data_IF_862135714430
#
_entry.id   IF_862135714430
#
_cell.length_a   1.000
_cell.length_b   1.000
_cell.length_c   1.000
_cell.angle_alpha   90.00
_cell.angle_beta   90.00
_cell.angle_gamma   90.00
#
_symmetry.space_group_name_H-M   'P 1'
#
loop_
_entity.id
_entity.type
_entity.pdbx_description
1 polymer ?
#
# COMPACT_ATOMS: atom_id res chain seq x y z
N UNK A 1 -22.14 -2.61 -15.67
CA UNK A 1 -21.67 -1.84 -16.83
C UNK A 1 -21.47 -0.26 -16.12
N UNK A 2 -22.53 0.69 -16.01
CA UNK A 2 -22.25 1.70 -15.43
C UNK A 2 -21.32 2.01 -14.14
N UNK A 3 -20.97 1.35 -13.13
CA UNK A 3 -20.20 1.50 -11.61
C UNK A 3 -18.80 1.08 -12.02
N UNK A 4 -18.38 0.23 -13.10
CA UNK A 4 -17.30 -0.14 -13.45
C UNK A 4 -16.52 1.03 -14.35
N UNK A 5 -17.08 1.85 -15.13
CA UNK A 5 -16.76 3.17 -16.28
C UNK A 5 -16.90 3.79 -14.63
N UNK A 6 -16.97 4.09 -13.95
CA UNK A 6 -16.80 5.73 -12.80
C UNK A 6 -15.68 5.18 -12.50
N UNK A 7 -15.54 3.79 -12.04
CA UNK A 7 -14.00 3.86 -11.21
C UNK A 7 -12.72 3.74 -12.21
N UNK A 8 -13.24 3.52 -13.66
CA UNK A 8 -12.25 4.08 -14.64
C UNK A 8 -11.79 5.32 -14.75
N UNK A 9 -12.76 6.06 -14.98
CA UNK A 9 -12.58 7.59 -14.93
C UNK A 9 -11.87 8.00 -13.58
N UNK A 10 -12.01 7.33 -12.61
CA UNK A 10 -12.00 8.17 -11.19
C UNK A 10 -10.08 7.73 -10.91
N UNK A 11 -9.46 6.46 -11.92
CA UNK A 11 -8.11 6.26 -12.01
C UNK A 11 -7.74 7.08 -13.18
N UNK A 12 -8.65 7.55 -13.81
CA UNK A 12 -7.77 8.21 -15.13
C UNK A 12 -7.65 9.50 -14.74
N UNK A 13 -8.31 9.94 -13.82
CA UNK A 13 -8.33 11.87 -13.62
C UNK A 13 -7.13 11.63 -12.33
N UNK A 14 -6.65 10.27 -11.95
CA UNK A 14 -5.16 10.74 -10.59
C UNK A 14 -4.23 10.58 -11.50
N UNK A 15 -4.45 9.65 -12.72
CA UNK A 15 -2.80 9.68 -13.81
C UNK A 15 -3.34 11.25 -14.49
N UNK A 16 -3.77 12.40 -14.47
CA UNK A 16 -3.82 13.46 -15.00
C UNK A 16 -2.56 14.49 -13.94
N UNK A 17 -2.03 14.52 -13.22
CA UNK A 17 -1.50 14.63 -12.01
C UNK A 17 0.30 15.25 -12.80
N UNK A 18 0.10 16.53 -14.29
CA UNK A 18 1.56 16.44 -14.46
C UNK A 18 2.70 16.25 -14.10
N UNK A 19 3.69 15.69 -14.30
CA UNK A 19 4.98 15.67 -14.01
C UNK A 19 5.44 16.97 -13.45
N UNK A 20 5.69 17.32 -11.98
CA UNK A 20 6.59 18.60 -11.94
C UNK A 20 7.85 17.95 -12.01
N UNK A 21 8.66 18.23 -13.08
CA UNK A 21 9.84 18.21 -13.56
C UNK A 21 10.93 18.62 -12.43
N UNK A 22 11.82 17.56 -11.72
CA UNK A 22 12.63 17.46 -11.28
C UNK A 22 13.91 18.54 -12.03
N UNK A 23 13.50 19.36 -11.82
CA UNK A 23 15.09 20.17 -12.22
C UNK A 23 15.75 20.59 -11.41
N UNK A 24 17.02 19.57 -11.93
CA UNK A 24 18.22 19.47 -11.22
C UNK A 24 18.72 20.74 -11.52
N UNK A 25 19.07 21.93 -10.28
CA UNK A 25 19.65 23.35 -10.34
C UNK A 25 21.07 22.99 -10.66
N UNK A 26 21.38 23.00 -11.71
CA UNK A 26 22.91 23.19 -12.24
C UNK A 26 23.93 24.47 -11.37
N UNK A 27 24.07 24.46 -10.17
CA UNK A 27 24.84 25.52 -10.33
C UNK A 27 25.91 26.09 -10.86
N UNK A 28 25.17 27.45 -11.52
CA UNK A 28 26.15 28.46 -12.06
C UNK A 28 26.58 29.18 -10.93
N UNK A 29 28.31 29.41 -10.70
CA UNK A 29 29.01 30.24 -10.28
C UNK A 29 28.95 31.45 -11.12
N UNK A 30 28.23 32.42 -10.21
CA UNK A 30 28.45 33.90 -11.03
C UNK A 30 28.72 35.06 -9.86
N UNK A 31 29.91 35.87 -10.17
CA UNK A 31 30.34 36.58 -9.19
C UNK A 31 29.34 37.64 -9.03
N UNK A 32 29.79 38.16 -7.79
CA UNK A 32 29.52 39.22 -6.62
C UNK A 32 29.00 40.60 -7.68
N UNK A 33 28.23 41.13 -7.39
CA UNK A 33 28.23 42.64 -7.39
C UNK A 33 27.13 43.54 -6.19
N UNK A 34 28.00 43.98 -5.06
CA UNK A 34 27.35 44.74 -4.31
C UNK A 34 26.24 46.08 -4.71
N UNK A 35 25.31 45.97 -3.83
CA UNK A 35 24.07 46.60 -4.39
C UNK A 35 23.51 46.18 -2.66
N UNK A 36 23.79 47.17 -1.77
CA UNK A 36 22.53 47.46 -0.54
C UNK A 36 21.16 47.36 -0.89
N UNK A 37 19.99 46.62 -1.01
CA UNK A 37 18.89 46.32 -0.93
C UNK A 37 17.85 46.21 0.63
N UNK A 38 17.41 47.32 0.79
CA UNK A 38 16.75 46.52 2.43
C UNK A 38 15.34 45.63 2.23
N UNK A 39 15.11 45.58 3.56
CA UNK A 39 14.57 43.72 3.40
C UNK A 39 13.36 43.66 2.60
N UNK A 40 13.04 42.93 1.92
CA UNK A 40 12.12 42.31 1.64
C UNK A 40 12.18 41.09 2.06
N UNK A 41 11.38 40.36 3.09
CA UNK A 41 11.00 39.08 3.78
C UNK A 41 10.59 38.46 2.39
N UNK A 42 11.69 37.66 1.37
CA UNK A 42 10.99 36.75 0.74
C UNK A 42 10.90 35.46 1.62
N UNK A 43 9.07 35.44 1.54
CA UNK A 43 8.22 34.33 1.93
C UNK A 43 9.24 33.16 1.18
N UNK A 44 10.05 32.52 1.12
CA UNK A 44 10.30 31.14 0.52
C UNK A 44 9.27 30.30 0.45
N UNK A 45 8.47 30.46 -0.40
CA UNK A 45 7.55 29.25 -0.87
C UNK A 45 7.88 27.95 -0.71
N UNK A 46 7.82 27.35 0.14
CA UNK A 46 7.89 25.48 0.21
C UNK A 46 7.56 25.10 -0.35
N UNK A 47 8.02 24.54 -1.87
CA UNK A 47 7.70 23.59 -2.81
C UNK A 47 7.82 22.19 -2.38
N UNK A 48 7.08 20.94 -1.49
CA UNK A 48 7.28 19.74 -1.39
C UNK A 48 8.28 19.43 -2.52
N UNK A 49 9.05 18.38 -2.18
CA UNK A 49 9.15 17.03 -3.19
C UNK A 49 8.09 16.59 -3.08
N UNK A 50 7.49 15.63 -4.48
CA UNK A 50 6.21 14.65 -4.38
C UNK A 50 6.79 13.51 -5.31
N UNK A 51 6.48 12.74 -5.61
CA UNK A 51 6.89 11.33 -6.58
C UNK A 51 5.77 10.70 -6.52
N UNK A 52 5.09 10.27 -7.78
CA UNK A 52 4.85 9.26 -8.15
C UNK A 52 4.82 7.63 -8.11
N UNK A 53 4.28 7.06 -8.12
CA UNK A 53 5.03 5.35 -8.22
C UNK A 53 3.97 4.29 -8.75
N UNK A 54 4.38 3.57 -9.03
CA UNK A 54 3.37 2.38 -9.27
C UNK A 54 3.99 1.13 -8.77
N UNK A 55 3.42 0.26 -8.74
CA UNK A 55 3.61 -1.34 -7.80
C UNK A 55 2.84 -2.23 -7.72
N UNK A 56 4.01 -3.38 -8.24
CA UNK A 56 3.36 -4.56 -8.82
C UNK A 56 4.01 -5.66 -7.84
N UNK A 57 3.31 -6.87 -7.25
CA UNK A 57 3.94 -7.78 -6.63
C UNK A 57 3.30 -8.79 -5.85
N UNK A 58 3.96 -9.59 -5.21
CA UNK A 58 3.23 -10.98 -4.57
C UNK A 58 2.90 -10.39 -3.11
N UNK A 59 1.60 -10.70 -2.74
CA UNK A 59 1.30 -11.47 -1.27
C UNK A 59 1.43 -12.75 -0.71
N UNK A 60 1.50 -12.87 0.85
CA UNK A 60 1.59 -14.50 1.39
C UNK A 60 0.95 -13.92 2.29
N UNK A 61 -0.01 -14.10 2.46
CA UNK A 61 -0.98 -13.72 3.67
C UNK A 61 -1.64 -14.94 4.42
N UNK A 62 -2.09 -15.15 5.44
CA UNK A 62 -2.45 -15.62 6.32
C UNK A 62 -3.79 -15.29 7.28
N UNK A 63 -4.38 -15.89 8.27
CA UNK A 63 -5.62 -15.34 8.58
C UNK A 63 -5.46 -16.07 10.22
N UNK A 64 -5.48 -15.57 11.34
CA UNK A 64 -4.81 -15.73 12.50
C UNK A 64 -6.94 -15.62 12.73
N UNK A 65 -7.53 -16.68 13.55
CA UNK A 65 -8.81 -16.77 14.14
C UNK A 65 -8.87 -17.52 15.33
N UNK A 66 -9.06 -17.02 16.82
CA UNK A 66 -9.97 -17.65 17.71
C UNK A 66 -10.66 -18.63 17.39
N UNK A 67 -11.24 -19.37 16.25
CA UNK A 67 -11.97 -20.17 16.21
C UNK A 67 -11.20 -21.71 15.43
N UNK A 68 -11.55 -22.45 15.76
CA UNK A 68 -10.32 -23.40 15.60
C UNK A 68 -9.96 -24.43 14.18
N UNK A 69 -11.02 -24.09 13.33
CA UNK A 69 -10.81 -24.49 12.18
C UNK A 69 -10.58 -23.48 11.03
N UNK A 70 -10.56 -21.91 11.00
CA UNK A 70 -10.19 -21.05 10.41
C UNK A 70 -8.58 -20.35 11.09
N UNK A 71 -8.02 -21.08 11.96
CA UNK A 71 -6.51 -20.86 12.42
C UNK A 71 -5.74 -21.84 11.67
N UNK A 72 -5.84 -21.51 10.85
CA UNK A 72 -5.19 -22.39 9.66
C UNK A 72 -4.09 -22.28 8.84
N UNK A 73 -3.07 -22.36 9.85
CA UNK A 73 -1.33 -21.66 9.48
C UNK A 73 -0.67 -22.01 7.97
N UNK A 74 -1.74 -22.23 6.88
CA UNK A 74 -1.68 -21.98 6.04
C UNK A 74 -1.79 -20.45 4.92
N UNK A 75 -0.58 -20.44 4.77
CA UNK A 75 -0.78 -19.14 3.59
C UNK A 75 -1.34 -19.22 2.37
N UNK A 76 -1.79 -18.50 2.06
CA UNK A 76 -2.29 -18.12 0.72
C UNK A 76 -1.35 -16.50 0.10
N UNK A 77 -0.76 -17.41 -1.28
CA UNK A 77 0.05 -16.34 -2.03
C UNK A 77 -1.58 -14.86 -2.89
N UNK A 78 -1.25 -14.07 -3.03
CA UNK A 78 -2.16 -13.21 -3.87
C UNK A 78 -0.99 -12.56 -4.71
N UNK A 79 -2.00 -11.62 -5.25
CA UNK A 79 -1.34 -10.56 -6.06
C UNK A 79 -1.38 -9.21 -5.38
N UNK A 80 -0.75 -8.17 -5.43
CA UNK A 80 -0.31 -6.58 -5.07
C UNK A 80 -0.02 -5.76 -6.15
N UNK A 81 -1.18 -4.83 -6.70
CA UNK A 81 -0.83 -4.13 -7.65
C UNK A 81 -1.67 -2.68 -7.66
N UNK A 82 -0.82 -1.41 -7.82
CA UNK A 82 -1.33 -0.26 -7.48
C UNK A 82 -0.52 1.01 -7.69
N UNK A 83 -1.15 2.12 -7.09
CA UNK A 83 -0.22 3.41 -7.13
C UNK A 83 0.37 3.88 -6.09
N UNK A 84 0.80 4.86 -6.35
CA UNK A 84 1.04 5.61 -4.81
C UNK A 84 1.53 7.04 -4.73
N UNK A 85 1.86 7.91 -4.05
CA UNK A 85 1.81 9.31 -4.04
C UNK A 85 2.91 9.33 -2.68
N UNK A 86 4.08 10.15 -2.87
CA UNK A 86 4.43 10.30 -1.75
C UNK A 86 5.15 11.85 -1.57
N UNK A 87 4.81 12.59 -0.69
CA UNK A 87 4.72 13.87 -0.24
C UNK A 87 5.89 14.28 0.70
N UNK A 88 6.97 14.96 0.57
CA UNK A 88 7.99 15.58 1.30
C UNK A 88 7.14 16.12 2.22
N UNK A 89 7.17 15.65 3.91
CA UNK A 89 6.53 16.12 5.03
C UNK A 89 7.26 17.46 5.89
N UNK A 90 8.64 17.25 5.73
CA UNK A 90 9.85 17.94 6.52
C UNK A 90 10.85 18.67 5.91
N UNK A 91 10.40 20.03 5.39
CA UNK A 91 11.52 20.74 4.44
C UNK A 91 13.40 20.47 4.89
N UNK A 92 13.62 20.05 5.48
CA UNK A 92 15.26 20.08 5.88
C UNK A 92 15.16 18.32 6.34
N UNK A 93 14.38 17.48 6.29
CA UNK A 93 14.96 15.77 6.15
C UNK A 93 13.91 15.40 4.57
N UNK A 94 14.43 13.88 4.59
CA UNK A 94 13.37 13.44 3.25
C UNK A 94 12.57 12.44 4.22
N UNK A 95 12.07 13.00 4.61
CA UNK A 95 10.95 12.12 5.22
C UNK A 95 9.39 12.20 4.46
N UNK A 96 8.82 11.67 4.35
CA UNK A 96 7.36 11.49 3.24
C UNK A 96 6.60 10.53 4.17
N UNK A 97 5.26 11.61 3.53
CA UNK A 97 3.94 10.95 3.70
C UNK A 97 3.89 9.98 2.56
N UNK A 98 3.28 8.81 2.26
CA UNK A 98 2.68 8.56 1.47
C UNK A 98 1.60 7.51 1.44
N UNK A 99 0.94 7.74 0.31
CA UNK A 99 -0.47 7.42 0.53
C UNK A 99 -1.03 6.79 -1.16
N UNK A 100 -2.07 5.77 -1.21
CA UNK A 100 -2.41 5.28 -3.00
C UNK A 100 -3.30 4.55 -2.58
N UNK A 101 -3.38 3.73 -3.79
CA UNK A 101 -4.70 3.38 -3.74
C UNK A 101 -3.59 1.56 -4.37
N UNK A 102 -4.42 0.68 -3.80
CA UNK A 102 -3.21 -0.81 -3.81
C UNK A 102 -4.16 -2.23 -4.36
N UNK A 103 -4.63 -2.39 -5.26
CA UNK A 103 -5.51 -3.74 -5.37
C UNK A 103 -4.85 -5.05 -4.46
N UNK A 104 -5.23 -5.24 -3.86
CA UNK A 104 -4.39 -6.53 -2.35
C UNK A 104 -5.84 -8.11 -2.46
N UNK A 105 -5.09 -9.22 -3.26
CA UNK A 105 -5.61 -10.08 -2.94
C UNK A 105 -5.04 -11.20 -1.46
N UNK A 106 -5.61 -11.30 -0.58
CA UNK A 106 -5.69 -11.64 0.82
C UNK A 106 -6.40 -12.99 0.79
N UNK A 107 -6.27 -13.97 1.84
CA UNK A 107 -7.01 -14.86 2.13
C UNK A 107 -6.17 -15.38 2.98
N UNK A 108 -6.70 -17.13 3.08
CA UNK A 108 -6.13 -18.24 4.37
C UNK A 108 -6.89 -19.34 3.22
N UNK A 109 -6.06 -20.56 3.78
CA UNK A 109 -6.70 -21.98 4.17
C UNK A 109 -6.58 -22.35 5.52
N UNK A 110 -7.92 -23.21 5.25
CA UNK A 110 -8.64 -23.93 6.85
C UNK A 110 -8.69 -25.27 6.50
N UNK A 111 -9.18 -25.86 7.46
CA UNK A 111 -9.00 -27.66 7.47
C UNK A 111 -9.86 -27.75 8.65
N UNK A 112 -10.89 -28.03 8.52
CA UNK A 112 -11.89 -28.71 9.42
C UNK A 112 -12.38 -30.22 9.30
N UNK A 113 -12.04 -30.97 10.12
CA UNK A 113 -12.07 -32.61 10.22
C UNK A 113 -11.27 -33.44 8.98
N UNK A 114 -10.76 -32.33 8.26
CA UNK A 114 -10.16 -33.27 7.34
C UNK A 114 -10.34 -32.64 6.04
N UNK A 115 -11.55 -32.17 5.54
CA UNK A 115 -12.04 -30.98 4.51
C UNK A 115 -11.32 -29.77 4.53
N UNK A 116 -10.57 -29.16 3.67
CA UNK A 116 -10.00 -28.02 3.43
C UNK A 116 -10.76 -27.34 2.45
N UNK A 117 -10.32 -25.99 3.50
CA UNK A 117 -11.36 -24.89 2.36
C UNK A 117 -10.45 -23.87 1.72
N UNK A 118 -10.40 -22.95 1.40
CA UNK A 118 -9.75 -21.69 0.88
C UNK A 118 -10.50 -20.71 0.55
N UNK A 119 -10.56 -19.33 1.08
CA UNK A 119 -10.96 -18.01 1.61
C UNK A 119 -10.36 -17.17 0.57
N UNK A 120 -10.91 -17.03 -0.29
CA UNK A 120 -10.12 -15.32 -0.95
C UNK A 120 -10.54 -14.18 -0.41
N UNK A 121 -9.51 -13.32 -0.69
CA UNK A 121 -10.09 -11.92 0.02
C UNK A 121 -9.71 -10.87 -0.36
N UNK A 122 -10.07 -10.24 -1.56
CA UNK A 122 -9.91 -9.55 -2.18
C UNK A 122 -10.31 -7.55 -2.39
N UNK A 123 -9.01 -6.56 -1.84
CA UNK A 123 -9.39 -5.48 -0.99
C UNK A 123 -8.93 -4.36 -1.85
N UNK A 124 -9.65 -3.73 -1.74
CA UNK A 124 -8.86 -2.06 -2.51
C UNK A 124 -8.26 -1.71 -0.95
N UNK A 125 -6.93 -0.84 -1.27
CA UNK A 125 -6.29 -1.13 0.15
C UNK A 125 -5.62 1.09 0.19
N UNK A 126 -5.54 1.63 1.08
CA UNK A 126 -4.90 3.09 1.04
C UNK A 126 -3.97 2.71 2.22
N UNK A 127 -2.64 2.85 1.48
CA UNK A 127 -1.84 2.85 2.97
C UNK A 127 -1.85 4.38 3.36
N UNK A 128 -1.25 4.64 4.35
CA UNK A 128 -0.82 5.45 5.15
C UNK A 128 0.65 5.70 6.39
N UNK A 129 1.58 5.79 5.24
CA UNK A 129 2.81 5.26 5.91
C UNK A 129 3.87 6.68 5.96
N UNK A 130 4.52 6.71 6.88
CA UNK A 130 5.94 7.70 7.13
C UNK A 130 6.90 7.19 6.66
N UNK A 131 7.86 7.43 5.36
CA UNK A 131 8.56 6.51 4.82
C UNK A 131 10.06 7.76 4.64
N UNK A 132 11.38 7.02 5.21
CA UNK A 132 12.20 7.88 5.58
C UNK A 132 13.48 7.27 4.23
N UNK A 133 13.82 8.34 3.25
CA UNK A 133 14.73 8.06 2.20
C UNK A 133 16.32 8.24 2.66
N UNK A 134 16.90 7.24 3.10
CA UNK A 134 18.24 7.08 3.79
C UNK A 134 19.43 6.99 2.22
N UNK A 135 19.90 8.07 2.01
CA UNK A 135 20.18 8.27 0.79
C UNK A 135 22.25 6.99 1.34
N UNK A 136 22.45 5.83 0.67
CA UNK A 136 23.36 5.12 1.02
C UNK A 136 24.44 5.13 -0.15
N UNK A 137 23.74 5.63 -1.50
CA UNK A 137 24.60 6.24 -2.49
C UNK A 137 23.84 7.73 -3.63
N UNK A 138 24.52 7.89 -4.64
CA UNK A 138 24.15 8.59 -5.56
C UNK A 138 22.82 8.51 -6.21
N UNK A 139 22.43 7.35 -6.13
CA UNK A 139 21.18 6.58 -6.84
C UNK A 139 20.48 5.88 -6.21
N UNK A 140 20.79 6.17 -4.69
CA UNK A 140 20.44 4.35 -4.10
C UNK A 140 19.62 4.75 -2.92
N UNK A 141 18.75 5.00 -2.38
CA UNK A 141 18.02 5.42 -1.06
C UNK A 141 17.44 3.92 -0.73
N UNK A 142 17.56 3.82 0.89
CA UNK A 142 17.33 2.76 2.27
C UNK A 142 16.03 3.55 2.29
N UNK A 143 14.60 2.74 2.20
CA UNK A 143 13.27 3.76 2.76
C UNK A 143 12.73 2.82 3.69
N UNK A 144 13.04 2.55 4.81
CA UNK A 144 12.37 2.00 5.63
C UNK A 144 11.01 3.00 6.20
N UNK A 145 9.63 2.35 6.38
CA UNK A 145 8.48 3.09 6.57
C UNK A 145 7.09 2.00 7.40
N UNK A 146 6.76 3.14 8.03
CA UNK A 146 5.62 2.74 9.18
C UNK A 146 4.92 3.11 9.41
N UNK A 147 3.43 2.75 9.30
CA UNK A 147 2.37 3.54 9.56
C UNK A 147 0.61 2.84 9.64
N UNK A 148 -0.31 2.85 8.99
CA UNK A 148 -1.52 2.25 9.18
C UNK A 148 -2.03 1.96 7.42
N UNK A 149 -2.90 1.13 7.39
CA UNK A 149 -3.46 1.14 6.12
C UNK A 149 -5.29 0.90 6.70
N UNK A 150 -5.83 1.02 5.52
CA UNK A 150 -7.07 0.98 5.27
C UNK A 150 -7.93 0.39 4.37
N UNK A 151 -8.36 -1.07 4.20
CA UNK A 151 -9.16 -1.63 2.84
C UNK A 151 -10.35 -1.68 2.95
N UNK A 152 -10.98 -2.18 1.98
CA UNK A 152 -12.17 -2.28 1.80
C UNK A 152 -12.61 -3.60 0.77
N UNK A 153 -13.30 -4.82 1.55
CA UNK A 153 -13.24 -5.90 0.58
C UNK A 153 -14.28 -5.91 -1.05
N UNK A 154 -13.75 -6.08 -2.29
CA UNK A 154 -14.44 -5.53 -3.26
C UNK A 154 -14.73 -6.85 -3.59
N UNK A 155 -14.03 -7.95 -3.43
CA UNK A 155 -14.33 -9.43 -3.98
C UNK A 155 -13.88 -10.66 -3.39
N UNK A 156 -13.88 -12.04 -4.11
CA UNK A 156 -13.28 -13.49 -3.06
C UNK A 156 -14.33 -14.38 -3.06
N UNK A 157 -13.64 -15.12 -3.05
CA UNK A 157 -14.61 -16.82 -2.81
C UNK A 157 -13.96 -17.88 -1.58
N UNK A 158 -14.92 -18.03 -1.18
CA UNK A 158 -14.75 -18.94 0.02
C UNK A 158 -15.37 -20.70 -1.05
N UNK A 159 -14.08 -21.31 -1.10
CA UNK A 159 -14.05 -22.56 -1.60
C UNK A 159 -14.08 -23.76 -0.57
N UNK A 160 -15.29 -24.74 -0.51
CA UNK A 160 -14.79 -25.62 -0.09
C UNK A 160 -14.98 -26.75 -0.13
N UNK A 161 -13.69 -27.66 -0.28
CA UNK A 161 -12.92 -28.51 -0.99
C UNK A 161 -13.90 -30.04 -1.18
N UNK A 162 -15.25 -29.68 -1.60
CA UNK A 162 -16.04 -31.23 -1.75
C UNK A 162 -17.17 -30.77 -1.62
N UNK A 163 -18.32 -29.79 -0.65
CA UNK A 163 -19.26 -29.97 -0.12
C UNK A 163 -20.36 -28.56 -0.95
N UNK A 164 -19.73 -27.70 -1.11
CA UNK A 164 -20.65 -26.65 -1.78
C UNK A 164 -20.07 -26.01 -2.43
N UNK A 165 -20.56 -25.22 -3.57
CA UNK A 165 -20.48 -24.06 -4.81
C UNK A 165 -19.76 -22.94 -3.79
N UNK A 166 -18.95 -22.99 -4.67
CA UNK A 166 -18.00 -21.48 -4.02
C UNK A 166 -18.96 -20.18 -4.47
N UNK A 167 -19.10 -19.54 -2.67
CA UNK A 167 -19.80 -18.02 -2.36
C UNK A 167 -18.72 -16.89 -1.65
N UNK A 168 -19.75 -15.96 -2.41
CA UNK A 168 -18.78 -14.88 -1.96
C UNK A 168 -18.56 -14.81 -0.26
N UNK A 169 -17.26 -14.14 -0.43
CA UNK A 169 -16.67 -13.92 0.72
C UNK A 169 -17.08 -12.92 2.02
N UNK A 170 -17.60 -12.04 0.71
CA UNK A 170 -18.05 -10.60 1.65
C UNK A 170 -19.62 -11.05 1.43
N UNK A 171 -20.17 -11.14 2.51
CA UNK A 171 -21.84 -10.99 1.77
C UNK A 171 -22.61 -12.26 3.46
N UNK A 172 -23.82 -12.58 3.62
CA UNK A 172 -24.56 -13.31 4.37
C UNK A 172 -23.58 -14.12 5.27
N UNK A 173 -22.65 -13.98 6.52
CA UNK A 173 -22.40 -15.39 7.02
C UNK A 173 -20.86 -15.46 6.51
N UNK A 174 -19.93 -14.64 5.94
CA UNK A 174 -18.80 -14.25 5.26
C UNK A 174 -18.10 -13.78 6.25
N UNK A 175 -16.97 -12.93 5.63
CA UNK A 175 -16.16 -11.56 6.14
C UNK A 175 -16.76 -10.35 6.08
N UNK A 176 -16.16 -9.27 7.52
CA UNK A 176 -16.45 -8.14 6.88
C UNK A 176 -16.02 -7.65 6.16
N UNK A 177 -15.94 -6.46 5.26
CA UNK A 177 -15.52 -5.54 4.18
C UNK A 177 -14.09 -4.87 4.62
N UNK A 178 -14.60 -4.26 5.78
CA UNK A 178 -13.61 -3.73 6.51
C UNK A 178 -12.33 -4.13 6.73
N UNK A 179 -11.30 -3.96 6.48
CA UNK A 179 -9.79 -4.35 7.21
C UNK A 179 -9.05 -3.23 7.27
N UNK A 180 -8.16 -3.35 8.35
CA UNK A 180 -7.23 -2.26 8.87
C UNK A 180 -6.24 -2.68 9.86
N UNK A 181 -5.11 -2.14 9.71
CA UNK A 181 -4.12 -2.42 10.76
C UNK A 181 -2.73 -1.33 10.54
N UNK A 182 -1.74 -1.89 11.39
CA UNK A 182 0.17 -1.19 10.80
C UNK A 182 0.28 -2.05 10.07
N UNK A 183 1.32 -0.98 9.08
CA UNK A 183 1.73 -1.55 8.11
C UNK A 183 3.46 -1.05 8.29
N UNK A 184 4.46 -1.90 8.23
CA UNK A 184 5.81 -2.02 8.45
C UNK A 184 6.38 -1.91 7.20
N UNK A 185 7.41 -1.56 6.89
CA UNK A 185 8.27 -2.11 5.70
C UNK A 185 9.47 -1.85 5.63
N UNK A 186 10.36 -1.80 4.17
CA UNK A 186 11.79 -1.13 3.53
C UNK A 186 11.47 -1.28 2.09
N UNK A 187 11.81 0.24 1.45
CA UNK A 187 12.45 0.07 0.32
C UNK A 187 13.64 0.21 -0.16
N UNK A 188 13.60 -0.05 -1.22
CA UNK A 188 14.86 -0.12 -2.18
C UNK A 188 14.81 1.27 -3.45
N UNK A 189 15.40 2.14 -3.17
CA UNK A 189 15.12 2.79 -4.45
C UNK A 189 16.27 2.87 -5.05
N UNK A 190 16.15 2.93 -6.41
CA UNK A 190 17.34 3.12 -7.49
C UNK A 190 17.49 3.76 -9.17
N UNK A 191 17.80 5.22 -8.70
CA UNK A 191 17.15 5.94 -10.05
C UNK A 191 15.31 6.07 -9.73
N UNK A 192 14.37 5.42 -11.03
CA UNK A 192 12.96 5.36 -11.06
C UNK A 192 12.83 3.84 -11.09
N UNK A 193 13.74 2.90 -10.11
CA UNK A 193 13.45 1.59 -10.02
C UNK A 193 13.30 1.50 -8.46
N UNK A 194 12.68 0.74 -8.13
CA UNK A 194 11.67 0.52 -6.95
C UNK A 194 11.60 -0.65 -6.18
N UNK A 195 12.06 -1.38 -5.22
CA UNK A 195 11.40 -2.54 -4.63
C UNK A 195 10.98 -2.08 -3.63
N UNK A 196 10.31 -3.14 -3.12
CA UNK A 196 9.80 -3.04 -0.75
C UNK A 196 9.50 -4.55 -0.83
N UNK A 197 10.02 -4.72 0.60
CA UNK A 197 9.37 -6.19 1.04
C UNK A 197 8.58 -5.05 2.62
N UNK A 198 7.47 -5.81 2.91
CA UNK A 198 6.71 -5.49 4.07
C UNK A 198 5.97 -6.53 4.50
N UNK A 199 5.31 -5.73 5.82
CA UNK A 199 4.11 -6.67 6.41
C UNK A 199 3.00 -5.61 7.08
N UNK A 200 1.52 -6.38 6.54
CA UNK A 200 0.74 -5.48 7.34
C UNK A 200 -0.09 -6.38 8.49
N UNK A 201 0.42 -5.50 9.76
CA UNK A 201 -0.07 -6.44 10.75
C UNK A 201 -1.90 -6.44 11.21
N UNK A 202 -3.10 -6.66 10.49
CA UNK A 202 -4.63 -6.64 10.65
C UNK A 202 -4.65 -6.22 11.91
N UNK A 203 -5.40 -5.25 12.63
CA UNK A 203 -5.79 -4.92 13.89
C UNK A 203 -7.77 -5.03 13.99
N UNK A 204 -7.86 -4.73 12.49
CA UNK A 204 -9.88 -5.07 12.42
C UNK A 204 -10.03 -6.19 12.53
N UNK A 205 -11.09 -6.43 13.26
CA UNK A 205 -12.12 -7.70 13.47
C UNK A 205 -12.52 -7.75 12.03
N UNK A 206 -12.30 -8.78 11.28
CA UNK A 206 -13.24 -9.40 9.96
C UNK A 206 -13.57 -10.03 10.31
N UNK A 207 -13.80 -11.04 11.18
CA UNK A 207 -15.01 -12.05 11.04
C UNK A 207 -16.08 -11.48 11.13
N UNK A 208 -17.56 -11.88 10.40
CA UNK A 208 -18.65 -11.35 11.06
C UNK A 208 -19.07 -12.54 12.13
N UNK A 209 -20.12 -12.57 12.65
CA UNK A 209 -21.02 -13.01 13.94
C UNK A 209 -20.35 -14.29 13.81
N UNK A 210 -20.27 -15.91 12.91
CA UNK A 210 -19.87 -16.95 13.13
C UNK A 210 -18.39 -16.97 13.17
N UNK A 211 -17.46 -16.03 13.63
CA UNK A 211 -16.20 -16.10 13.16
C UNK A 211 -15.32 -16.02 14.02
N UNK A 212 -15.88 -15.44 15.36
CA UNK A 212 -14.95 -14.63 16.67
C UNK A 212 -14.05 -13.50 15.91
N UNK A 213 -13.27 -13.04 16.77
CA UNK A 213 -12.46 -12.23 16.80
C UNK A 213 -11.24 -12.82 15.59
N UNK A 214 -11.13 -12.42 14.32
CA UNK A 214 -9.95 -12.87 12.90
C UNK A 214 -9.82 -11.46 12.58
N UNK A 215 -8.22 -12.10 12.19
CA UNK A 215 -7.47 -11.23 11.86
C UNK A 215 -6.87 -11.68 10.67
N UNK A 216 -6.38 -10.38 9.70
CA UNK A 216 -5.52 -10.52 8.83
C UNK A 216 -4.09 -10.61 8.89
N UNK A 217 -3.14 -11.46 8.43
CA UNK A 217 -1.66 -11.15 8.51
C UNK A 217 -1.06 -11.42 7.28
N UNK A 218 -0.51 -10.34 6.71
CA UNK A 218 0.23 -10.32 5.13
C UNK A 218 1.39 -9.91 5.03
N UNK A 219 2.22 -10.64 4.40
CA UNK A 219 4.18 -10.40 4.25
C UNK A 219 3.44 -10.09 2.50
N UNK A 220 4.53 -9.10 2.01
CA UNK A 220 4.38 -8.86 0.34
C UNK A 220 5.73 -8.29 0.48
N UNK A 221 6.36 -8.43 -1.34
CA UNK A 221 7.32 -8.15 -1.79
C UNK A 221 6.70 -7.26 -3.19
N UNK A 222 6.61 -6.19 -3.35
CA UNK A 222 6.74 -5.31 -4.39
C UNK A 222 7.95 -4.90 -4.81
N UNK A 223 7.69 -4.73 -6.00
CA UNK A 223 8.43 -4.02 -7.50
C UNK A 223 7.78 -2.60 -7.85
N UNK A 224 8.83 -1.99 -8.56
CA UNK A 224 7.66 -0.75 -9.57
C UNK A 224 8.96 0.54 -9.45
N UNK A 225 8.23 1.80 -10.34
CA UNK A 225 9.03 2.88 -10.57
C UNK A 225 8.60 3.66 -9.90
N UNK A 226 9.27 4.98 -9.43
CA UNK A 226 8.85 5.81 -9.08
C UNK A 226 9.57 7.02 -10.00
N UNK A 227 8.48 8.24 -10.34
CA UNK A 227 8.57 9.46 -11.24
C UNK A 227 8.45 11.17 -10.73
#
# INVERSE_FOLDING_TARGET
MKKQLFFLMAILSLLSVTPASAQRGRGGYGHSNSGYRYGGHSRHSYTPNMYGGLRFGLSASHVNSDAPYLDGGNTQSGLNVGAVVGVQIVPSAPLFFESGLLYTEKGGKGSDHGDKFTFDLNYIEVPLVLKYSAYVAPATAVEPYVGGYMACGVGGKIKDFGQRAAYGSFGDGGFKRFDGGIRVGCGLAYEMLYAEIGYDFGLANIGDDAFNDTHNGAFFANIGINF
#
